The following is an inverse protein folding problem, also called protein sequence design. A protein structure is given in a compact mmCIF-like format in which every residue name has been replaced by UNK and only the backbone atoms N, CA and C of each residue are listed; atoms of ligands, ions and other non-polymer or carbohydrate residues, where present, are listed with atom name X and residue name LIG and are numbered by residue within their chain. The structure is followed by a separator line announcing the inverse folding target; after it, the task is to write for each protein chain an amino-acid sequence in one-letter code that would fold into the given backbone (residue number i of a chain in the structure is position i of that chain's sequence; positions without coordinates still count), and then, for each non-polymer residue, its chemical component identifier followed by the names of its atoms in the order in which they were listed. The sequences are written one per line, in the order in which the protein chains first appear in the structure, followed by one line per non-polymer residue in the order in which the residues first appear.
data_IF_652439221436
#
_entry.id   IF_652439221436
#
_cell.length_a   1.000
_cell.length_b   1.000
_cell.length_c   1.000
_cell.angle_alpha   90.00
_cell.angle_beta   90.00
_cell.angle_gamma   90.00
#
_symmetry.space_group_name_H-M   'P 1'
#
loop_
_entity.id
_entity.type
_entity.pdbx_description
1 polymer ?
#
# COMPACT_ATOMS: atom_id res chain seq x y z
N UNK A 1 -31.33 -12.36 -3.97
CA UNK A 1 -31.07 -11.21 -3.22
C UNK A 1 -30.25 -11.11 -2.18
N UNK A 2 -30.80 -11.89 -1.23
CA UNK A 2 -29.55 -11.71 0.46
C UNK A 2 -27.82 -12.56 -0.15
N UNK A 3 -27.43 -13.24 -1.21
CA UNK A 3 -26.75 -13.78 -1.56
C UNK A 3 -25.60 -12.67 -2.66
N UNK A 4 -26.99 -12.49 -3.68
CA UNK A 4 -26.12 -11.31 -4.43
C UNK A 4 -25.38 -10.19 -3.74
N UNK A 5 -26.18 -9.73 -3.00
CA UNK A 5 -25.72 -8.57 -2.23
C UNK A 5 -24.47 -9.33 -1.56
N UNK A 6 -24.27 -10.05 -0.85
CA UNK A 6 -22.75 -10.53 -0.22
C UNK A 6 -21.69 -10.84 -0.95
N UNK A 7 -21.81 -11.26 -2.17
CA UNK A 7 -21.36 -11.85 -3.21
C UNK A 7 -20.61 -9.99 -3.59
N UNK A 8 -21.21 -8.94 -4.26
CA UNK A 8 -21.12 -7.21 -4.55
C UNK A 8 -20.42 -6.92 -3.39
N UNK A 9 -20.42 -7.31 -2.39
CA UNK A 9 -20.01 -6.87 -1.44
C UNK A 9 -18.12 -7.39 -0.75
N UNK A 10 -18.38 -8.72 -1.45
CA UNK A 10 -17.18 -9.18 -1.67
C UNK A 10 -16.18 -9.16 -2.45
N UNK A 11 -16.72 -8.73 -3.69
CA UNK A 11 -16.01 -8.09 -4.93
C UNK A 11 -15.54 -6.19 -4.54
N UNK A 12 -16.33 -5.84 -4.16
CA UNK A 12 -15.78 -4.38 -3.88
C UNK A 12 -15.05 -4.12 -3.01
N UNK A 13 -15.03 -5.56 -2.09
CA UNK A 13 -13.93 -5.81 -0.80
C UNK A 13 -12.72 -6.29 -1.80
N UNK A 14 -11.94 -7.02 -2.60
CA UNK A 14 -11.27 -7.64 -3.00
C UNK A 14 -10.67 -6.56 -4.22
N UNK A 15 -11.43 -6.03 -4.91
CA UNK A 15 -10.88 -4.70 -5.75
C UNK A 15 -10.59 -3.66 -5.13
N UNK A 16 -11.02 -3.15 -3.62
CA UNK A 16 -10.34 -2.02 -3.18
C UNK A 16 -9.30 -2.52 -2.53
N UNK A 17 -9.29 -4.10 -2.24
CA UNK A 17 -7.79 -4.97 -1.35
C UNK A 17 -6.57 -4.31 -2.27
N UNK A 18 -7.10 -5.18 -4.07
CA UNK A 18 -5.68 -4.73 -4.95
C UNK A 18 -5.58 -3.08 -5.34
N UNK A 19 -6.56 -2.59 -5.26
CA UNK A 19 -6.06 -0.81 -5.33
C UNK A 19 -5.07 -0.64 -4.20
N UNK A 20 -5.46 -0.55 -3.46
CA UNK A 20 -4.48 -0.05 -1.89
C UNK A 20 -3.26 -1.17 -2.32
N UNK A 21 -3.00 -1.95 -2.25
CA UNK A 21 -1.88 -3.03 -2.60
C UNK A 21 -0.90 -2.27 -3.09
N UNK A 22 -1.53 -2.64 -4.78
CA UNK A 22 -0.70 -1.21 -5.85
C UNK A 22 -0.40 -0.26 -5.64
N UNK A 23 -1.19 0.42 -5.16
CA UNK A 23 -0.71 1.91 -4.72
C UNK A 23 -0.20 2.21 -3.21
N UNK A 24 0.14 1.54 -2.25
CA UNK A 24 0.71 1.61 -0.94
C UNK A 24 2.19 2.37 -1.17
N UNK A 25 2.94 1.75 -2.41
CA UNK A 25 4.00 2.79 -2.25
C UNK A 25 3.65 3.94 -2.68
N UNK A 26 3.35 4.87 -3.19
CA UNK A 26 2.72 6.51 -3.29
C UNK A 26 2.49 6.70 -2.22
N UNK A 27 2.21 6.26 -1.22
CA UNK A 27 2.59 6.66 0.24
C UNK A 27 4.34 7.08 0.67
N UNK A 28 4.56 8.43 0.65
CA UNK A 28 5.88 8.61 0.54
C UNK A 28 6.28 8.08 2.19
N UNK A 29 5.87 8.83 3.06
CA UNK A 29 5.94 8.17 4.39
C UNK A 29 5.89 6.01 4.31
N UNK A 30 7.14 5.83 5.50
CA UNK A 30 7.24 4.63 5.81
C UNK A 30 6.20 4.51 6.64
N UNK A 31 6.07 5.27 7.74
CA UNK A 31 5.03 5.15 8.72
C UNK A 31 3.31 5.10 8.64
N UNK A 32 3.48 5.87 7.13
CA UNK A 32 1.76 5.66 6.69
C UNK A 32 2.09 4.36 6.12
N UNK A 33 3.20 3.87 5.17
CA UNK A 33 2.83 2.72 4.72
C UNK A 33 2.33 1.77 5.64
N UNK A 34 2.95 1.34 6.66
CA UNK A 34 2.98 0.40 7.87
C UNK A 34 1.68 1.13 8.95
N UNK A 35 1.42 2.45 8.72
CA UNK A 35 0.09 2.06 9.42
C UNK A 35 -1.29 1.67 8.70
N UNK A 36 -1.54 2.39 7.22
CA UNK A 36 -2.09 1.42 5.98
C UNK A 36 -2.34 0.07 6.29
N UNK A 37 -1.20 -1.01 6.25
CA UNK A 37 -1.10 -2.15 6.17
C UNK A 37 -1.67 -2.43 7.76
N UNK A 38 -1.72 -1.79 9.03
CA UNK A 38 -2.13 -1.91 10.12
C UNK A 38 -4.02 -2.18 9.54
N UNK A 39 -4.33 -1.14 9.25
CA UNK A 39 -6.06 -1.15 8.75
C UNK A 39 -6.37 -1.99 7.82
N UNK A 40 -5.30 -2.46 7.07
CA UNK A 40 -5.78 -3.26 6.29
C UNK A 40 -6.01 -5.16 6.82
N UNK A 41 -4.79 -5.14 7.77
CA UNK A 41 -5.47 -6.21 8.33
C UNK A 41 -6.10 -6.19 9.58
N UNK A 42 -6.62 -5.14 10.24
CA UNK A 42 -8.10 -5.00 11.19
C UNK A 42 -9.21 -4.93 10.41
N UNK A 43 -9.30 -4.12 8.97
CA UNK A 43 -10.13 -4.76 8.12
C UNK A 43 -10.94 -5.72 7.11
N UNK A 44 -9.72 -6.33 7.13
CA UNK A 44 -9.68 -7.94 6.50
C UNK A 44 -10.51 -9.00 7.84
N UNK A 45 -10.26 -9.02 9.13
CA UNK A 45 -11.01 -9.66 9.82
C UNK A 45 -12.29 -9.09 10.44
N UNK A 46 -12.90 -7.86 9.46
CA UNK A 46 -14.87 -7.45 9.97
C UNK A 46 -14.98 -7.58 9.00
N UNK A 47 -15.79 -8.50 9.32
CA UNK A 47 -16.89 -9.33 8.35
C UNK A 47 -17.66 -10.61 8.55
N UNK A 48 -18.28 -10.34 10.20
CA UNK A 48 -19.49 -10.94 10.85
C UNK A 48 -20.99 -10.91 10.38
N UNK A 49 -20.93 -9.71 10.63
CA UNK A 49 -22.03 -9.55 9.62
C UNK A 49 -22.35 -8.88 8.25
N UNK A 50 -23.84 -8.09 7.78
CA UNK A 50 -23.67 -7.92 6.34
C UNK A 50 -23.59 -6.40 6.69
N UNK A 51 -23.90 -5.77 8.11
CA UNK A 51 -23.70 -4.51 8.30
C UNK A 51 -22.40 -3.98 8.11
N UNK A 52 -21.64 -5.00 9.02
CA UNK A 52 -20.23 -5.13 9.34
C UNK A 52 -19.55 -4.67 7.64
N UNK A 53 -19.97 -5.83 7.09
CA UNK A 53 -19.05 -5.70 5.48
C UNK A 53 -19.51 -4.71 5.12
N UNK A 54 -20.57 -4.27 4.55
CA UNK A 54 -21.06 -2.72 3.96
C UNK A 54 -19.96 -1.83 4.69
N UNK A 55 -20.03 -1.57 6.12
CA UNK A 55 -19.30 -0.32 6.48
C UNK A 55 -17.42 -0.84 6.45
N UNK A 56 -17.04 -2.00 6.41
CA UNK A 56 -16.03 -2.45 6.01
C UNK A 56 -15.58 -1.99 4.93
N UNK A 57 -16.48 -2.16 3.72
CA UNK A 57 -16.05 -1.21 2.53
C UNK A 57 -15.93 -0.15 2.31
N UNK A 58 -17.06 0.29 3.06
CA UNK A 58 -16.86 2.43 3.02
C UNK A 58 -15.42 2.53 3.67
N UNK A 59 -14.94 2.05 4.83
CA UNK A 59 -13.40 2.23 5.47
C UNK A 59 -12.50 1.71 4.31
N UNK A 60 -12.83 1.03 3.47
CA UNK A 60 -11.53 0.48 2.76
C UNK A 60 -11.56 1.31 1.28
N UNK A 61 -12.80 2.02 1.15
CA UNK A 61 -12.95 2.82 -0.30
C UNK A 61 -12.18 4.41 0.04
N UNK A 62 -12.54 5.11 0.97
CA UNK A 62 -11.78 5.96 2.12
C UNK A 62 -10.31 5.40 2.06
N UNK A 63 -9.80 4.25 2.45
CA UNK A 63 -8.44 4.21 2.48
C UNK A 63 -7.86 4.26 1.02
N UNK A 64 -8.34 4.01 0.38
CA UNK A 64 -8.07 3.76 -1.34
C UNK A 64 -7.67 5.20 -1.81
N UNK A 65 -8.66 6.03 -1.64
CA UNK A 65 -8.70 7.35 -1.90
C UNK A 65 -7.54 8.30 -1.19
N UNK A 66 -7.61 8.14 0.47
CA UNK A 66 -6.41 8.49 0.87
C UNK A 66 -4.58 8.02 0.01
N UNK A 67 -4.44 6.19 -0.31
CA UNK A 67 -3.13 6.49 -0.77
C UNK A 67 -3.08 6.92 -2.13
N UNK A 68 -4.38 6.84 -2.79
CA UNK A 68 -4.33 7.09 -4.35
C UNK A 68 -3.87 8.81 -3.98
N UNK A 69 -4.57 9.64 -2.81
CA UNK A 69 -3.76 11.07 -2.94
C UNK A 69 -2.56 11.07 -2.47
N UNK A 70 -1.37 9.80 -1.55
CA UNK A 70 -0.36 9.78 -1.39
C UNK A 70 -0.05 10.27 0.05
N UNK A 71 -1.43 10.49 0.73
CA UNK A 71 -0.96 11.13 2.20
C UNK A 71 -2.86 10.24 3.29
N UNK A 72 -1.87 9.86 4.67
CA UNK A 72 -2.97 9.36 5.22
C UNK A 72 -3.67 10.57 5.80
N UNK A 73 -5.16 10.64 6.27
CA UNK A 73 -5.56 11.43 6.22
C UNK A 73 -6.65 10.71 7.59
N UNK A 74 -7.05 11.94 7.95
CA UNK A 74 -8.06 10.45 9.42
C UNK A 74 -9.27 10.03 9.09
N UNK A 75 -9.48 8.88 9.33
CA UNK A 75 -8.77 8.14 10.59
C UNK A 75 -7.70 7.36 10.30
N UNK A 76 -7.48 7.36 9.48
CA UNK A 76 -6.07 6.49 8.82
C UNK A 76 -4.60 6.59 9.18
N UNK A 77 -4.58 7.99 9.79
CA UNK A 77 -3.29 8.56 9.78
C UNK A 77 -3.10 8.48 11.55
N UNK A 78 -3.60 7.41 11.99
CA UNK A 78 -3.38 6.92 13.32
C UNK A 78 -4.04 5.15 13.39
N UNK A 79 -3.01 4.28 14.32
CA UNK A 79 -3.26 3.30 14.11
C UNK A 79 -4.86 2.82 14.69
N UNK A 80 -5.69 1.57 13.68
CA UNK A 80 -6.97 1.01 13.76
C UNK A 80 -7.48 0.94 15.91
N UNK A 81 -7.80 1.13 16.21
CA UNK A 81 -8.69 1.16 17.72
C UNK A 81 -8.73 -0.25 18.01
N UNK A 82 -8.75 -0.59 18.78
CA UNK A 82 -9.11 -1.87 19.37
C UNK A 82 -10.61 -1.80 20.18
N UNK A 83 -11.63 -1.38 18.67
CA UNK A 83 -12.78 -1.50 19.00
C UNK A 83 -14.08 -2.36 17.79
N UNK A 84 -14.76 -2.56 18.17
CA UNK A 84 -15.60 -2.85 16.85
C UNK A 84 -15.76 -2.05 15.52
N UNK A 85 -15.96 -2.40 14.38
CA UNK A 85 -15.68 -1.66 13.36
C UNK A 85 -17.44 -0.84 13.61
N UNK A 86 -18.26 -1.37 13.72
CA UNK A 86 -19.59 -0.75 13.83
C UNK A 86 -20.08 0.29 14.84
N UNK A 87 -19.15 0.30 16.28
CA UNK A 87 -18.93 1.93 16.70
C UNK A 87 -17.84 2.81 16.32
N UNK A 88 -17.57 2.65 14.97
CA UNK A 88 -16.83 3.78 14.63
C UNK A 88 -17.07 4.12 13.05
N UNK A 89 -18.23 4.51 12.85
CA UNK A 89 -19.24 4.91 12.05
C UNK A 89 -18.84 6.25 11.75
N UNK A 90 -18.87 6.94 13.13
CA UNK A 90 -18.91 8.60 12.99
C UNK A 90 -17.53 9.32 12.72
N UNK A 91 -16.23 8.28 12.22
CA UNK A 91 -15.14 8.24 12.08
C UNK A 91 -14.81 8.36 10.35
N UNK A 92 -16.33 8.14 9.55
CA UNK A 92 -15.95 8.52 8.03
C UNK A 92 -16.47 9.90 7.97
N UNK A 93 -16.27 10.67 7.28
CA UNK A 93 -16.63 12.04 7.21
C UNK A 93 -17.95 11.74 6.24
N UNK A 94 -19.29 12.62 6.97
CA UNK A 94 -20.47 12.37 6.63
C UNK A 94 -20.61 13.02 5.01
N UNK A 95 -19.76 13.42 4.53
CA UNK A 95 -19.79 13.74 3.23
C UNK A 95 -19.15 12.85 2.24
N UNK A 96 -18.61 11.32 2.85
CA UNK A 96 -18.69 10.52 2.29
C UNK A 96 -19.34 10.20 1.11
N UNK A 97 -20.85 10.27 1.66
CA UNK A 97 -21.88 9.78 -0.08
C UNK A 97 -21.82 10.72 -0.91
N UNK A 98 -21.29 11.36 -1.16
CA UNK A 98 -21.24 12.77 -2.05
C UNK A 98 -20.13 12.51 -2.69
N UNK A 99 -18.90 12.26 -2.74
CA UNK A 99 -17.45 11.86 -2.97
C UNK A 99 -17.98 10.01 -3.46
N UNK A 100 -18.51 9.33 -2.78
CA UNK A 100 -18.90 8.09 -3.99
C UNK A 100 -19.56 8.27 -4.45
N UNK A 101 -20.49 9.09 -4.51
CA UNK A 101 -21.32 9.20 -5.67
C UNK A 101 -20.41 10.08 -7.19
N UNK A 102 -19.80 10.64 -6.68
CA UNK A 102 -18.76 11.29 -7.96
C UNK A 102 -17.75 10.68 -8.25
N UNK A 103 -17.61 9.61 -7.38
CA UNK A 103 -16.04 8.76 -8.08
C UNK A 103 -16.84 7.90 -8.35
N UNK A 104 -18.26 7.22 -8.03
CA UNK A 104 -19.05 6.12 -9.19
C UNK A 104 -18.89 6.49 -10.81
N UNK A 105 -19.46 7.81 -10.67
CA UNK A 105 -19.64 8.87 -11.75
C UNK A 105 -17.85 9.16 -12.75
N UNK A 106 -16.90 8.62 -12.17
CA UNK A 106 -15.61 8.50 -12.65
C UNK A 106 -15.40 6.99 -12.84
N UNK A 107 -16.00 6.00 -12.55
CA UNK A 107 -15.56 4.39 -12.63
C UNK A 107 -16.93 4.25 -13.74
N UNK A 108 -17.83 5.02 -13.75
CA UNK A 108 -18.54 5.08 -15.17
C UNK A 108 -18.00 5.45 -16.79
N UNK A 109 -17.15 4.63 -16.94
CA UNK A 109 -16.53 4.04 -18.10
C UNK A 109 -16.95 2.72 -18.76
N UNK A 110 -17.86 3.51 -19.52
CA UNK A 110 -19.27 2.70 -20.19
C UNK A 110 -18.83 1.15 -20.57
N UNK A 111 -19.39 0.80 -19.45
CA UNK A 111 -19.75 -0.78 -20.33
C UNK A 111 -20.99 -0.91 -20.68
N UNK A 112 -21.59 -0.21 -21.69
CA UNK A 112 -22.33 -0.87 -22.67
C UNK A 112 -22.81 -2.28 -22.98
N UNK A 113 -22.47 -3.08 -21.90
CA UNK A 113 -22.97 -4.38 -22.06
C UNK A 113 -24.47 -4.93 -22.40
N UNK A 114 -24.26 -4.52 -23.78
CA UNK A 114 -25.94 -4.37 -24.48
C UNK A 114 -25.78 -3.65 -25.94
N UNK A 115 -24.73 -4.40 -26.55
CA UNK A 115 -24.90 -4.72 -27.77
C UNK A 115 -23.37 -5.04 -28.52
N UNK A 116 -22.56 -6.32 -28.82
CA UNK A 116 -22.21 -6.65 -29.68
C UNK A 116 -20.36 -5.58 -29.99
N UNK A 117 -20.13 -5.73 -29.05
CA UNK A 117 -18.78 -5.01 -29.30
C UNK A 117 -17.40 -5.85 -28.64
N UNK A 118 -17.02 -7.05 -29.46
CA UNK A 118 -15.93 -8.05 -29.44
C UNK A 118 -14.66 -6.78 -29.33
N UNK A 119 -14.26 -7.22 -28.12
CA UNK A 119 -12.80 -6.98 -27.63
C UNK A 119 -11.83 -6.07 -29.17
N UNK A 120 -11.36 -5.38 -29.35
CA UNK A 120 -10.64 -4.83 -30.21
C UNK A 120 -9.55 -5.48 -30.28
N UNK A 121 -9.21 -6.20 -29.45
CA UNK A 121 -8.06 -7.48 -29.23
C UNK A 121 -8.50 -8.92 -30.19
N UNK A 122 -9.75 -9.10 -30.27
CA UNK A 122 -10.34 -10.18 -31.03
C UNK A 122 -10.97 -9.65 -32.60
N UNK A 123 -10.69 -8.12 -32.48
CA UNK A 123 -10.92 -7.92 -34.03
C UNK A 123 -10.29 -7.58 -34.83
N UNK A 124 -8.75 -7.62 -34.03
CA UNK A 124 -7.04 -7.81 -34.79
C UNK A 124 -6.47 -8.87 -35.33
N UNK A 125 -7.27 -10.13 -34.34
CA UNK A 125 -7.22 -11.31 -34.39
C UNK A 125 -7.02 -11.56 -36.27
N UNK A 126 -6.21 -12.64 -36.60
CA UNK A 126 -6.51 -12.93 -38.47
C UNK A 126 -7.85 -13.94 -38.13
N UNK A 127 -7.97 -14.83 -37.37
CA UNK A 127 -8.94 -15.95 -37.26
C UNK A 127 -10.45 -14.96 -36.38
N UNK A 128 -10.58 -13.92 -36.39
CA UNK A 128 -11.44 -13.39 -35.24
C UNK A 128 -12.01 -13.10 -33.91
N UNK A 129 -10.71 -13.94 -33.13
CA UNK A 129 -10.77 -14.64 -31.74
C UNK A 129 -10.82 -15.89 -31.50
N UNK A 130 -11.03 -16.66 -32.52
CA UNK A 130 -12.04 -17.87 -32.11
C UNK A 130 -10.72 -19.09 -31.65
N UNK A 131 -9.38 -18.58 -31.56
CA UNK A 131 -8.01 -19.26 -31.10
C UNK A 131 -8.42 -18.53 -29.42
N UNK A 132 -8.71 -17.61 -29.02
CA UNK A 132 -8.83 -17.20 -27.97
C UNK A 132 -9.78 -17.37 -27.24
N UNK A 133 -10.85 -17.87 -28.08
CA UNK A 133 -12.37 -18.19 -27.57
C UNK A 133 -12.36 -20.16 -26.83
N UNK A 134 -10.94 -20.61 -27.80
CA UNK A 134 -11.22 -21.97 -27.85
C UNK A 134 -9.74 -22.54 -26.41
N UNK A 135 -9.42 -21.30 -26.26
CA UNK A 135 -8.53 -21.97 -25.18
C UNK A 135 -8.85 -22.70 -24.09
N UNK A 136 -8.50 -23.81 -23.88
CA UNK A 136 -9.07 -24.46 -22.59
C UNK A 136 -8.90 -24.00 -20.98
N UNK A 137 -9.97 -23.65 -20.42
CA UNK A 137 -9.94 -23.47 -19.13
C UNK A 137 -8.62 -24.13 -17.72
N UNK A 138 -7.95 -23.91 -17.78
CA UNK A 138 -6.86 -24.60 -16.81
C UNK A 138 -7.70 -25.03 -15.43
N UNK A 139 -7.87 -26.00 -15.43
CA UNK A 139 -8.84 -26.95 -14.00
C UNK A 139 -7.75 -26.43 -12.90
N UNK A 140 -8.42 -25.39 -12.68
CA UNK A 140 -7.41 -24.72 -10.92
C UNK A 140 -8.79 -26.21 -10.28
N UNK A 141 -7.36 -27.42 -9.81
CA UNK A 141 -8.08 -27.93 -8.54
C UNK A 141 -8.50 -27.75 -7.60
N UNK A 142 -10.00 -27.66 -7.47
CA UNK A 142 -10.81 -27.01 -6.00
C UNK A 142 -10.28 -27.26 -4.70
N UNK A 143 -8.82 -27.13 -3.95
CA UNK A 143 -8.22 -27.17 -3.04
C UNK A 143 -9.41 -26.69 -2.56
N UNK A 144 -9.91 -26.82 -0.80
CA UNK A 144 -10.49 -25.99 0.03
C UNK A 144 -8.95 -25.35 0.31
N UNK A 145 -8.51 -24.46 0.33
CA UNK A 145 -7.42 -23.47 0.98
C UNK A 145 -6.35 -22.94 0.19
N UNK A 146 -6.66 -22.76 -1.11
CA UNK A 146 -5.76 -22.51 -2.26
C UNK A 146 -5.59 -21.15 -2.12
N UNK A 147 -6.62 -20.11 -1.85
CA UNK A 147 -6.79 -18.78 -1.10
C UNK A 147 -5.47 -18.10 -0.15
N UNK A 148 -5.69 -19.36 1.01
CA UNK A 148 -5.08 -18.53 2.02
C UNK A 148 -3.38 -19.26 1.96
N UNK A 149 -2.93 -19.59 1.05
CA UNK A 149 -1.73 -20.07 0.78
C UNK A 149 -1.22 -18.45 0.00
N UNK A 150 -1.84 -18.13 -1.13
CA UNK A 150 -1.59 -16.88 -1.46
C UNK A 150 -1.65 -15.55 -0.89
N UNK A 151 -2.96 -15.71 0.36
CA UNK A 151 -2.15 -14.82 1.05
C UNK A 151 -0.98 -14.86 2.64
N UNK A 152 -0.87 -16.06 2.21
CA UNK A 152 0.23 -16.16 3.77
C UNK A 152 1.62 -15.52 2.77
N UNK A 153 1.70 -15.87 1.14
CA UNK A 153 3.21 -15.52 0.74
C UNK A 153 3.48 -14.25 0.86
N UNK A 154 2.22 -13.66 0.36
CA UNK A 154 2.56 -12.30 0.06
C UNK A 154 2.44 -11.03 1.20
N UNK A 155 2.34 -11.49 2.48
CA UNK A 155 2.74 -11.27 3.94
C UNK A 155 4.00 -11.33 3.87
N UNK A 156 4.66 -12.40 3.69
CA UNK A 156 6.10 -12.77 4.34
C UNK A 156 7.37 -12.53 3.39
N UNK A 157 7.02 -12.12 1.81
CA UNK A 157 7.48 -11.56 1.13
C UNK A 157 8.36 -9.86 1.87
N UNK A 158 9.34 -10.42 2.43
CA UNK A 158 10.80 -9.60 3.02
C UNK A 158 10.67 -8.28 1.49
N UNK A 159 10.61 -7.14 2.15
CA UNK A 159 10.73 -5.54 1.48
C UNK A 159 12.14 -6.15 0.71
N UNK A 160 12.49 -6.63 -0.48
CA UNK A 160 13.41 -6.26 -1.26
C UNK A 160 13.16 -4.82 -1.88
N UNK A 161 14.07 -3.68 -0.63
CA UNK A 161 14.63 -2.88 -0.26
C UNK A 161 16.38 -2.79 -1.63
N UNK A 162 15.75 -2.00 -2.22
CA UNK A 162 16.94 -1.51 -3.96
C UNK A 162 18.15 -1.18 -2.70
N UNK A 163 19.07 -1.97 -2.23
CA UNK A 163 20.17 -0.71 -1.44
C UNK A 163 20.81 0.04 -2.31
N UNK A 164 20.49 1.30 -2.19
CA UNK A 164 21.37 2.47 -2.52
C UNK A 164 22.50 2.47 -1.37
N UNK A 165 23.80 2.22 -1.81
CA UNK A 165 24.41 2.70 -1.07
C UNK A 165 25.67 2.99 -1.99
N UNK A 166 25.33 4.80 -1.88
CA UNK A 166 26.31 5.54 -1.88
C UNK A 166 27.72 5.28 -1.62
N UNK A 167 28.79 4.82 -1.70
CA UNK A 167 29.95 4.67 -1.41
C UNK A 167 31.08 5.85 -2.36
N UNK A 168 30.69 7.31 -2.24
CA UNK A 168 31.90 7.61 -2.12
C UNK A 168 32.73 7.92 -1.13
N UNK A 169 33.92 7.25 -1.03
CA UNK A 169 34.78 7.73 -0.47
C UNK A 169 36.08 6.54 -0.59
N UNK A 170 36.91 7.45 -0.96
CA UNK A 170 38.52 6.19 -0.87
C UNK A 170 39.41 6.34 -2.24
N UNK A 171 39.26 7.43 -3.12
CA UNK A 171 40.65 7.71 -4.21
C UNK A 171 41.26 9.35 -3.69
N UNK A 172 42.81 9.40 -2.95
CA UNK A 172 43.01 10.09 -2.91
C UNK A 172 44.62 9.80 -2.35
N UNK A 173 45.71 8.85 -3.09
CA UNK A 173 46.75 8.73 -2.76
C UNK A 173 47.72 10.48 -2.55
N UNK A 174 47.75 10.49 -1.42
CA UNK A 174 48.72 11.47 -1.61
C UNK A 174 50.02 10.90 -0.51
N UNK A 175 51.11 10.96 -1.54
CA UNK A 175 52.47 10.72 -1.74
C UNK A 175 53.19 11.10 0.19
N UNK A 176 53.31 10.38 0.82
CA UNK A 176 54.55 10.56 1.98
C UNK A 176 55.84 11.18 1.26
N UNK A 177 56.40 12.37 1.46
CA UNK A 177 58.10 12.22 1.68
C UNK A 177 58.57 12.21 3.21
N UNK A 178 59.74 11.13 3.25
CA UNK A 178 60.33 10.95 4.31
C UNK A 178 60.83 12.04 5.45
N UNK A 179 60.73 11.82 7.05
CA UNK A 179 62.00 12.29 7.66
C UNK A 179 61.92 13.89 7.76
N UNK A 180 62.70 13.74 9.23
CA UNK A 180 63.26 14.63 9.96
C UNK A 180 63.42 14.77 11.48
N UNK A 181 64.14 13.94 12.01
CA UNK A 181 64.12 14.36 13.52
C UNK A 181 64.53 15.84 14.03
N UNK A 182 63.94 15.90 15.34
CA UNK A 182 64.67 17.15 16.44
C UNK A 182 63.51 17.06 17.80
N UNK A 183 64.78 17.07 18.51
CA UNK A 183 64.61 16.78 19.98
C UNK A 183 64.20 18.06 20.82
N UNK A 184 63.96 17.76 21.98
CA UNK A 184 63.93 18.30 23.46
C UNK A 184 63.00 20.20 23.61
N UNK A 185 62.32 19.69 24.60
CA UNK A 185 62.03 20.36 26.22
C UNK A 185 60.57 20.79 26.54
N UNK A 186 60.25 19.93 27.51
CA UNK A 186 60.65 20.44 29.31
C UNK A 186 60.01 21.78 29.16
N UNK A 187 59.24 20.82 30.80
CA UNK A 187 58.61 22.33 31.64
C UNK A 187 57.15 23.16 31.23
N UNK A 188 56.36 23.21 31.86
CA UNK A 188 55.64 23.16 33.11
C UNK A 188 54.53 24.23 33.67
N UNK A 189 53.61 23.88 34.46
CA UNK A 189 52.73 24.83 34.93
C UNK A 189 51.79 26.33 34.52
N UNK A 190 50.87 25.99 34.55
CA UNK A 190 49.72 26.30 36.12
C UNK A 190 49.28 27.94 35.91
N UNK A 191 48.46 28.15 36.85
CA UNK A 191 47.64 29.30 37.29
C UNK A 191 46.76 30.16 35.90
N UNK A 192 45.40 29.90 36.04
CA UNK A 192 44.80 30.13 36.96
C UNK A 192 44.77 31.72 37.06
N UNK A 193 43.58 33.03 36.46
CA UNK A 193 43.21 33.80 37.27
C UNK A 193 42.08 34.28 35.68
N UNK A 194 41.72 35.17 35.81
CA UNK A 194 40.62 35.81 36.70
C UNK A 194 38.82 36.26 36.07
N UNK A 195 38.13 36.17 37.03
CA UNK A 195 36.77 36.39 36.64
C UNK A 195 36.86 38.19 37.73
N UNK A 196 35.68 39.02 37.71
CA UNK A 196 35.55 40.35 38.08
C UNK A 196 36.04 41.39 37.07
N UNK A 197 35.04 41.68 36.12
CA UNK A 197 33.95 43.11 36.96
C UNK A 197 32.31 42.88 35.81
#
# INVERSE_FOLDING_TARGET
MAQELQESLLYDWNYNLFCVKTMLPNLRNIQDRQTAVRWLRFLKNCAKSMNEMKLRNDFMYFLVLNVQEGELKEPFNKPPPNQPLLTMTNLLPADADEKIQKAERFTKEKTTIGKGRRSELLRRSPDGGEFLLSQPIPDIPNRPGTIEYLLEELFHAKPYLPFIESQERGRLAILHPPQVHLSSNIFNEFTTSSSIF
#
